data_IF_068878191134
#
_entry.id   IF_068878191134
#
_cell.length_a   1.000
_cell.length_b   1.000
_cell.length_c   1.000
_cell.angle_alpha   90.00
_cell.angle_beta   90.00
_cell.angle_gamma   90.00
#
_symmetry.space_group_name_H-M   'P 1'
#
loop_
_entity.id
_entity.type
_entity.pdbx_description
1 polymer ?
#
# COMPACT_ATOMS: atom_id res chain seq x y z
N UNK A 1 -12.86 -25.71 27.64
CA UNK A 1 -14.23 -24.83 27.38
C UNK A 1 -13.35 -24.02 26.11
N UNK A 2 -14.27 -23.31 24.81
CA UNK A 2 -13.69 -22.31 23.63
C UNK A 2 -13.54 -21.28 24.12
N UNK A 3 -14.41 -20.73 24.93
CA UNK A 3 -14.04 -19.78 25.51
C UNK A 3 -13.12 -19.27 26.16
N UNK A 4 -12.50 -20.27 27.36
CA UNK A 4 -11.46 -19.86 27.89
C UNK A 4 -10.70 -20.59 27.23
N UNK A 5 -10.34 -21.04 26.57
CA UNK A 5 -9.14 -21.45 25.22
C UNK A 5 -8.65 -20.09 24.29
N UNK A 6 -9.74 -19.11 23.91
CA UNK A 6 -9.54 -17.71 23.29
C UNK A 6 -9.06 -16.74 24.07
N UNK A 7 -9.61 -17.04 25.14
CA UNK A 7 -9.32 -16.05 26.36
C UNK A 7 -7.97 -15.66 26.58
N UNK A 8 -7.36 -16.47 27.24
CA UNK A 8 -5.94 -17.42 26.83
C UNK A 8 -5.17 -17.02 25.73
N UNK A 9 -5.32 -17.64 24.64
CA UNK A 9 -5.09 -17.40 23.12
C UNK A 9 -5.02 -15.90 23.16
N UNK A 10 -5.96 -15.09 22.84
CA UNK A 10 -5.83 -13.73 22.59
C UNK A 10 -4.64 -12.65 23.97
N UNK A 11 -4.65 -13.46 25.25
CA UNK A 11 -3.91 -12.36 26.06
C UNK A 11 -2.71 -12.86 25.80
N UNK A 12 -2.20 -14.25 25.39
CA UNK A 12 -0.38 -14.31 25.44
C UNK A 12 -0.68 -13.81 24.04
N UNK A 13 -1.35 -13.92 23.34
CA UNK A 13 -1.26 -12.69 21.83
C UNK A 13 -0.94 -11.63 22.15
N UNK A 14 -1.80 -10.73 22.80
CA UNK A 14 -1.74 -9.24 22.86
C UNK A 14 -0.05 -9.16 24.23
N UNK A 15 0.30 -10.25 25.34
CA UNK A 15 1.29 -9.84 26.00
C UNK A 15 2.90 -10.01 25.56
N UNK A 16 2.62 -11.35 24.12
CA UNK A 16 3.48 -11.67 23.43
C UNK A 16 4.45 -10.11 22.35
N UNK A 17 5.32 -10.84 21.79
CA UNK A 17 6.27 -9.97 20.77
C UNK A 17 4.93 -9.74 19.84
N UNK A 18 4.41 -8.42 19.28
CA UNK A 18 3.54 -8.25 18.64
C UNK A 18 4.38 -7.89 17.25
N UNK A 19 4.26 -8.95 16.67
CA UNK A 19 5.05 -8.99 15.09
C UNK A 19 3.83 -7.75 14.23
N UNK A 20 2.85 -7.78 14.54
CA UNK A 20 2.00 -6.36 13.63
C UNK A 20 1.60 -5.48 14.41
N UNK A 21 2.38 -5.13 15.34
CA UNK A 21 2.08 -4.10 16.30
C UNK A 21 2.27 -3.04 14.87
N UNK A 22 2.40 -2.50 14.17
CA UNK A 22 2.31 -1.95 13.00
C UNK A 22 1.12 -2.20 11.58
N UNK A 23 0.51 -3.52 12.15
CA UNK A 23 -0.40 -3.84 10.76
C UNK A 23 0.49 -4.89 9.88
N UNK A 24 0.19 -5.25 9.22
CA UNK A 24 0.58 -5.97 7.75
C UNK A 24 2.23 -5.07 7.30
N UNK A 25 1.86 -3.69 7.57
CA UNK A 25 2.81 -2.94 6.84
C UNK A 25 4.37 -2.53 7.63
N UNK A 26 4.20 -3.34 8.75
CA UNK A 26 5.09 -4.06 9.54
C UNK A 26 6.53 -4.79 8.87
N UNK A 27 5.51 -5.93 8.51
CA UNK A 27 6.40 -6.74 7.30
C UNK A 27 7.55 -6.39 6.76
N UNK A 28 7.35 -4.76 6.22
CA UNK A 28 7.90 -4.46 5.10
C UNK A 28 9.65 -4.79 5.04
N UNK A 29 9.95 -4.43 6.53
CA UNK A 29 11.53 -4.47 6.65
C UNK A 29 11.88 -5.47 6.45
N UNK A 30 11.21 -6.62 7.30
CA UNK A 30 11.70 -8.31 6.75
C UNK A 30 12.02 -8.47 5.78
N UNK A 31 10.71 -8.50 5.12
CA UNK A 31 10.43 -8.30 3.32
C UNK A 31 11.86 -8.01 1.99
N UNK A 32 11.85 -6.70 2.97
CA UNK A 32 12.89 -5.95 1.78
C UNK A 32 14.59 -6.50 2.75
N UNK A 33 14.71 -7.09 3.60
CA UNK A 33 15.74 -7.91 4.22
C UNK A 33 16.13 -9.48 3.56
N UNK A 34 14.92 -9.96 3.32
CA UNK A 34 14.88 -11.10 2.61
C UNK A 34 14.36 -11.06 0.91
N UNK A 35 14.88 -10.53 0.29
CA UNK A 35 14.72 -9.93 -1.28
C UNK A 35 13.42 -10.35 -1.79
N UNK A 36 11.81 -10.21 -0.70
CA UNK A 36 10.91 -9.84 -1.64
C UNK A 36 9.95 -9.24 -1.59
N UNK A 37 10.47 -7.60 -1.04
CA UNK A 37 9.89 -6.90 -1.33
C UNK A 37 9.89 -6.08 -2.85
N UNK A 38 8.93 -6.29 -3.58
CA UNK A 38 9.26 -5.96 -5.06
C UNK A 38 9.39 -4.45 -5.10
N UNK A 39 10.43 -4.44 -5.77
CA UNK A 39 10.86 -3.08 -6.25
C UNK A 39 11.06 -3.03 -7.85
N UNK A 40 10.64 -1.87 -8.62
CA UNK A 40 10.76 -1.57 -10.21
C UNK A 40 10.34 -2.58 -10.83
N UNK A 41 8.78 -2.65 -10.98
CA UNK A 41 8.37 -4.45 -11.35
C UNK A 41 9.06 -5.97 -11.42
N UNK A 42 10.03 -6.03 -10.08
CA UNK A 42 10.33 -6.66 -9.61
C UNK A 42 11.40 -6.63 -10.51
N UNK A 43 12.19 -5.72 -11.27
CA UNK A 43 13.45 -6.01 -11.53
C UNK A 43 14.58 -6.08 -10.08
N UNK A 44 14.41 -5.55 -9.30
CA UNK A 44 14.67 -5.71 -7.66
C UNK A 44 14.07 -6.29 -6.87
N UNK A 45 14.65 -6.79 -5.79
CA UNK A 45 13.94 -7.55 -4.66
C UNK A 45 14.13 -6.55 -3.23
N UNK A 46 14.78 -5.69 -3.32
CA UNK A 46 15.25 -4.50 -2.75
C UNK A 46 14.89 -3.21 -2.85
N UNK A 47 14.42 -2.37 -1.67
CA UNK A 47 14.00 -0.72 -1.73
C UNK A 47 15.10 0.00 -1.17
N UNK A 48 15.75 0.65 -1.90
CA UNK A 48 16.41 1.57 -0.82
C UNK A 48 15.60 2.45 -0.01
N UNK A 49 14.48 3.02 -0.30
CA UNK A 49 13.62 3.96 0.48
C UNK A 49 12.55 3.05 0.87
N UNK A 50 12.76 1.89 1.96
CA UNK A 50 12.27 0.91 2.83
C UNK A 50 11.59 1.94 4.01
N UNK A 51 12.62 2.42 4.77
CA UNK A 51 12.31 3.38 5.97
C UNK A 51 11.30 4.50 5.32
N UNK A 52 11.07 4.44 4.93
CA UNK A 52 9.90 5.74 4.44
C UNK A 52 8.81 4.79 3.84
N UNK A 53 8.48 3.87 3.88
CA UNK A 53 7.57 2.67 3.36
C UNK A 53 7.03 1.81 4.51
N UNK A 54 7.65 1.67 5.52
CA UNK A 54 7.67 0.93 6.90
C UNK A 54 6.01 1.37 7.52
N UNK A 55 5.54 0.46 8.06
CA UNK A 55 4.53 0.63 9.20
C UNK A 55 4.61 1.45 10.33
N UNK A 56 6.14 1.27 10.72
CA UNK A 56 6.57 2.73 11.56
C UNK A 56 6.38 3.88 11.32
N UNK A 57 6.72 3.99 10.14
CA UNK A 57 6.40 6.04 9.64
C UNK A 57 4.98 5.66 9.43
N UNK A 58 4.40 4.98 9.44
CA UNK A 58 2.43 5.48 9.86
C UNK A 58 2.48 5.73 10.89
N UNK A 59 2.66 4.47 11.69
CA UNK A 59 2.72 5.24 13.06
C UNK A 59 3.29 6.25 13.34
N UNK A 60 4.44 6.79 13.77
CA UNK A 60 4.57 8.19 13.61
C UNK A 60 3.80 9.30 12.87
N UNK A 61 2.93 9.04 11.85
CA UNK A 61 2.00 10.12 11.32
C UNK A 61 0.72 10.21 12.02
N UNK A 62 0.56 9.11 12.69
CA UNK A 62 -0.57 8.90 13.69
C UNK A 62 -0.54 9.83 14.88
N UNK A 63 0.69 10.05 15.61
CA UNK A 63 0.99 10.71 16.01
C UNK A 63 1.62 12.47 15.83
N UNK A 64 1.84 13.04 14.35
CA UNK A 64 1.53 13.72 14.20
C UNK A 64 0.28 14.85 14.06
N UNK A 65 -0.19 13.71 13.41
CA UNK A 65 -1.59 14.48 12.47
C UNK A 65 -2.97 13.64 12.55
N UNK A 66 -2.67 12.49 13.78
CA UNK A 66 -4.44 12.00 14.13
C UNK A 66 -3.92 10.99 13.05
N UNK A 67 -5.08 10.11 13.05
CA UNK A 67 -5.20 8.89 12.72
C UNK A 67 -5.25 7.22 13.59
N UNK A 68 -5.15 6.01 13.02
CA UNK A 68 -4.47 5.63 14.01
C UNK A 68 -5.24 3.77 13.53
N UNK A 69 -4.38 2.76 14.01
CA UNK A 69 -4.85 1.17 13.92
C UNK A 69 -6.22 1.05 14.49
N UNK A 70 -6.38 0.18 13.33
CA UNK A 70 -8.29 -0.01 13.66
C UNK A 70 -8.21 -1.83 13.14
N UNK A 71 -9.36 -2.66 13.35
CA UNK A 71 -9.91 -3.49 13.48
C UNK A 71 -11.08 -3.55 12.26
N UNK A 72 -10.55 -3.90 11.13
CA UNK A 72 -11.64 -3.92 9.89
C UNK A 72 -13.15 -4.90 10.28
N UNK A 73 -13.01 -5.83 10.83
CA UNK A 73 -13.77 -6.70 11.55
C UNK A 73 -13.94 -6.62 12.89
N UNK A 74 -15.37 -7.01 13.83
CA UNK A 74 -15.81 -7.04 14.97
C UNK A 74 -15.40 -8.15 15.39
N UNK A 75 -14.27 -8.14 16.48
CA UNK A 75 -13.21 -9.46 17.34
C UNK A 75 -12.45 -9.63 16.97
N UNK A 76 -11.99 -8.91 16.02
CA UNK A 76 -10.09 -9.15 15.73
C UNK A 76 -9.26 -8.37 16.22
N UNK A 77 -8.16 -9.46 16.75
CA UNK A 77 -7.29 -8.99 17.84
C UNK A 77 -5.91 -8.02 17.03
N UNK A 78 -5.95 -8.66 16.08
CA UNK A 78 -4.53 -7.92 15.01
C UNK A 78 -4.99 -6.39 15.01
N UNK A 79 -5.68 -6.21 14.17
CA UNK A 79 -5.98 -4.32 13.95
C UNK A 79 -5.03 -4.26 13.00
N UNK A 80 -4.82 -4.56 12.11
CA UNK A 80 -3.76 -4.16 10.99
C UNK A 80 -4.11 -3.55 10.02
N UNK A 81 -5.45 -3.09 10.20
CA UNK A 81 -6.01 -1.90 9.13
C UNK A 81 -5.50 -0.34 9.99
N UNK A 82 -5.55 0.40 8.86
CA UNK A 82 -4.97 1.81 9.34
C UNK A 82 -6.04 2.93 8.80
N UNK A 83 -5.93 4.15 9.61
CA UNK A 83 -6.65 5.55 9.23
C UNK A 83 -5.47 6.58 9.08
N UNK A 84 -5.45 7.10 7.58
CA UNK A 84 -4.00 7.56 7.78
C UNK A 84 -4.99 9.33 7.54
N UNK A 85 -4.00 10.01 7.56
CA UNK A 85 -4.28 11.61 7.90
C UNK A 85 -3.38 12.29 6.41
N UNK A 86 -3.71 13.24 5.64
CA UNK A 86 -2.83 14.51 5.45
C UNK A 86 -1.72 14.78 6.59
N UNK A 87 -1.02 16.05 6.25
CA UNK A 87 -0.44 16.69 6.89
C UNK A 87 -1.04 18.19 7.32
N UNK A 88 -2.23 18.41 6.89
CA UNK A 88 -3.50 19.53 7.75
C UNK A 88 -4.19 18.39 8.90
N UNK A 89 -3.85 17.17 9.06
CA UNK A 89 -4.67 16.45 9.83
C UNK A 89 -5.84 16.09 9.41
N UNK A 90 -6.46 16.22 8.31
CA UNK A 90 -7.37 15.65 7.82
C UNK A 90 -7.60 14.38 7.36
N UNK A 91 -8.40 13.77 6.80
CA UNK A 91 -8.72 12.08 6.43
C UNK A 91 -8.39 11.85 5.38
N UNK A 92 -7.28 10.78 4.89
CA UNK A 92 -6.91 11.02 3.60
C UNK A 92 -7.40 9.48 2.73
N UNK A 93 -6.86 8.50 3.83
CA UNK A 93 -7.42 7.21 3.40
C UNK A 93 -7.24 6.51 4.52
N UNK A 94 -7.63 4.95 4.45
CA UNK A 94 -7.23 4.04 5.20
C UNK A 94 -6.83 3.00 4.58
N UNK A 95 -6.44 1.85 5.68
CA UNK A 95 -6.00 0.34 4.82
C UNK A 95 -4.71 0.26 4.19
N UNK A 96 -4.17 1.44 4.41
CA UNK A 96 -2.23 1.04 3.44
C UNK A 96 -1.38 -0.02 4.48
N UNK A 97 -1.86 -1.58 3.69
CA UNK A 97 -1.30 -2.74 4.13
C UNK A 97 -0.48 -2.97 3.09
N UNK A 98 0.32 -3.78 3.69
CA UNK A 98 1.79 -4.24 3.23
C UNK A 98 1.46 -4.63 1.68
N UNK A 99 0.18 -5.02 1.14
CA UNK A 99 0.39 -4.94 -0.29
C UNK A 99 0.26 -3.66 -1.21
N UNK A 100 -0.60 -3.03 -0.57
CA UNK A 100 -0.98 -1.48 -1.11
C UNK A 100 0.42 -0.92 -0.93
N UNK A 101 0.86 -0.73 -0.34
CA UNK A 101 2.43 0.05 -0.12
C UNK A 101 3.56 -0.34 -1.09
N UNK A 102 3.26 -1.89 -1.20
CA UNK A 102 3.83 -2.80 -1.93
C UNK A 102 3.96 -2.61 -3.42
N UNK A 103 3.00 -2.65 -4.01
CA UNK A 103 2.47 -2.56 -5.17
C UNK A 103 2.41 -0.86 -5.72
N UNK A 104 1.68 0.35 -5.06
CA UNK A 104 1.55 1.42 -5.51
C UNK A 104 2.78 1.89 -5.26
N UNK A 105 3.95 1.55 -3.71
CA UNK A 105 4.62 2.27 -3.39
C UNK A 105 6.32 1.27 -4.30
N UNK A 106 6.77 0.66 -3.51
CA UNK A 106 8.03 0.11 -4.03
C UNK A 106 8.37 -0.06 -5.19
N UNK A 107 6.61 -1.33 -6.29
CA UNK A 107 6.84 -1.90 -7.27
C UNK A 107 7.11 -0.10 -8.35
N UNK A 108 6.67 0.56 -7.60
CA UNK A 108 6.36 1.92 -8.73
C UNK A 108 7.50 2.49 -8.24
N UNK A 109 8.50 2.59 -7.95
CA UNK A 109 9.30 3.37 -6.84
C UNK A 109 9.35 4.48 -6.56
N UNK A 110 7.57 4.46 -5.84
CA UNK A 110 7.11 5.61 -5.28
C UNK A 110 7.97 5.61 -3.96
N UNK A 111 8.48 6.46 -3.22
CA UNK A 111 9.07 7.02 -1.92
C UNK A 111 8.58 7.15 -0.34
N UNK A 112 7.47 7.37 -0.75
CA UNK A 112 6.50 7.93 0.55
C UNK A 112 5.45 7.12 0.85
N UNK A 113 4.97 7.55 2.35
CA UNK A 113 3.68 6.69 2.28
C UNK A 113 2.35 7.70 1.95
N UNK A 114 3.19 9.17 1.94
CA UNK A 114 1.82 9.98 1.57
C UNK A 114 1.60 10.20 0.08
N UNK A 115 2.71 10.37 -0.29
CA UNK A 115 2.12 9.52 -2.12
C UNK A 115 1.36 8.60 -1.94
N UNK A 116 2.13 7.47 -1.77
CA UNK A 116 1.41 6.12 -1.19
C UNK A 116 -0.11 6.28 -1.26
N UNK A 117 -0.40 7.17 0.02
CA UNK A 117 -2.10 7.27 0.46
C UNK A 117 -2.80 8.01 -0.46
N UNK A 118 -2.65 9.14 -0.89
CA UNK A 118 -2.84 10.13 -2.19
C UNK A 118 -3.35 8.75 -3.55
N UNK A 119 -2.29 8.01 -3.52
CA UNK A 119 -2.97 6.75 -4.90
C UNK A 119 -3.66 5.94 -4.30
N UNK A 120 -3.90 5.22 -2.85
CA UNK A 120 -4.63 4.31 -2.83
C UNK A 120 -5.76 5.17 -2.76
N UNK A 121 -5.90 6.55 -2.39
CA UNK A 121 -7.26 7.68 -2.15
C UNK A 121 -8.09 7.36 -3.39
N UNK A 122 -7.54 7.97 -4.65
CA UNK A 122 -7.48 7.71 -5.61
C UNK A 122 -8.18 5.95 -6.32
N UNK A 123 -7.36 4.95 -5.81
CA UNK A 123 -8.24 3.60 -6.15
C UNK A 123 -9.09 3.41 -5.31
N UNK A 124 -9.60 3.84 -4.30
CA UNK A 124 -10.91 3.98 -3.97
C UNK A 124 -11.84 4.84 -4.17
N UNK A 125 -11.55 5.59 -4.72
CA UNK A 125 -12.84 6.86 -5.14
C UNK A 125 -13.42 6.06 -6.31
N UNK A 126 -11.83 5.72 -7.13
CA UNK A 126 -12.60 4.98 -8.50
C UNK A 126 -12.94 3.41 -8.55
N UNK A 127 -13.19 2.53 -7.47
CA UNK A 127 -13.23 1.48 -6.92
C UNK A 127 -12.40 0.28 -7.89
N UNK A 128 -10.84 0.77 -7.57
CA UNK A 128 -9.73 0.06 -8.40
C UNK A 128 -9.23 -0.87 -7.08
N UNK A 129 -8.79 -1.97 -7.43
CA UNK A 129 -7.61 -3.04 -6.77
C UNK A 129 -6.35 -2.45 -6.39
N UNK A 130 -5.92 -2.16 -5.70
CA UNK A 130 -4.57 -1.24 -5.49
C UNK A 130 -3.50 -2.02 -5.52
N UNK A 131 -3.21 -3.50 -5.60
CA UNK A 131 -2.71 -4.49 -6.20
C UNK A 131 -2.25 -4.49 -7.59
N UNK A 132 -3.97 -4.65 -8.06
CA UNK A 132 -3.71 -4.56 -9.92
C UNK A 132 -3.41 -3.50 -10.40
N UNK A 133 -3.67 -2.30 -9.82
CA UNK A 133 -3.45 -1.06 -9.76
C UNK A 133 -2.09 -0.76 -10.26
N UNK A 134 -1.23 -1.12 -9.03
CA UNK A 134 0.05 -0.90 -7.97
C UNK A 134 0.81 -1.81 -8.95
N UNK A 135 0.58 -3.14 -10.03
CA UNK A 135 1.11 -3.87 -10.85
C UNK A 135 1.35 -3.37 -12.31
N UNK A 136 -0.27 -2.71 -12.60
CA UNK A 136 -0.06 -1.99 -14.27
C UNK A 136 0.36 -1.07 -14.43
N UNK A 137 0.65 0.11 -13.21
CA UNK A 137 1.81 1.04 -12.95
C UNK A 137 2.77 0.45 -13.08
N UNK A 138 3.51 -0.37 -12.46
CA UNK A 138 4.85 -0.62 -12.48
C UNK A 138 5.25 -1.21 -14.04
N UNK A 139 4.20 -1.82 -14.68
CA UNK A 139 4.52 -2.19 -16.29
C UNK A 139 4.73 -1.21 -16.97
N UNK A 140 3.63 -0.46 -16.94
CA UNK A 140 3.74 0.71 -17.49
C UNK A 140 4.99 1.73 -17.42
N UNK A 141 5.36 1.94 -16.58
CA UNK A 141 7.12 2.24 -16.07
C UNK A 141 8.05 1.61 -16.55
N UNK A 142 8.21 -0.06 -16.84
CA UNK A 142 9.11 -0.97 -16.98
C UNK A 142 9.31 -0.61 -18.52
N UNK A 143 8.17 0.01 -19.12
CA UNK A 143 8.00 -0.45 -20.75
C UNK A 143 8.32 1.53 -21.36
N UNK A 144 8.87 2.31 -20.12
CA UNK A 144 9.22 3.73 -20.97
C UNK A 144 7.81 4.31 -20.69
N UNK A 145 6.74 4.11 -20.42
CA UNK A 145 5.33 4.84 -20.57
C UNK A 145 5.49 5.71 -19.71
N UNK A 146 6.40 5.70 -18.51
CA UNK A 146 6.56 6.93 -17.15
C UNK A 146 7.37 6.85 -16.67
N UNK A 147 7.90 7.72 -16.12
CA UNK A 147 8.97 7.62 -15.49
C UNK A 147 9.09 7.06 -13.67
N UNK A 148 9.92 6.03 -13.55
CA UNK A 148 9.58 5.61 -12.19
C UNK A 148 9.95 6.38 -10.63
N UNK A 149 9.07 5.86 -9.84
CA UNK A 149 8.47 7.17 -8.93
C UNK A 149 7.73 8.48 -8.99
N UNK A 150 7.07 9.18 -10.36
CA UNK A 150 6.70 9.91 -10.66
C UNK A 150 4.86 9.45 -9.98
N UNK A 151 4.73 10.01 -8.94
CA UNK A 151 3.88 9.58 -7.92
C UNK A 151 2.09 10.61 -9.11
N UNK A 152 2.62 11.65 -9.30
CA UNK A 152 2.25 12.49 -10.08
C UNK A 152 1.25 11.90 -11.50
N UNK A 153 2.49 11.55 -12.33
CA UNK A 153 2.13 11.17 -13.46
C UNK A 153 1.01 10.19 -13.11
N UNK A 154 1.79 9.18 -12.31
CA UNK A 154 0.54 8.12 -11.66
C UNK A 154 -0.72 8.17 -11.82
N UNK A 155 -0.99 9.41 -10.23
CA UNK A 155 -2.17 9.94 -10.26
C UNK A 155 -2.77 10.60 -11.16
N UNK A 156 -2.39 11.10 -12.31
CA UNK A 156 -2.86 11.73 -13.63
C UNK A 156 -3.58 10.40 -14.00
N UNK A 157 -2.61 9.56 -14.76
CA UNK A 157 -2.80 8.84 -15.12
C UNK A 157 -4.48 7.69 -14.83
N UNK A 158 -4.32 7.42 -13.70
CA UNK A 158 -5.74 6.84 -12.39
C UNK A 158 -7.02 8.32 -13.46
N UNK A 159 -6.68 9.12 -13.16
CA UNK A 159 -7.77 10.31 -13.51
C UNK A 159 -8.86 9.94 -14.36
N UNK A 160 -7.89 9.89 -15.86
CA UNK A 160 -8.00 9.81 -16.87
C UNK A 160 -9.08 8.38 -16.95
N UNK A 161 -9.38 7.56 -15.90
CA UNK A 161 -10.35 6.60 -16.02
C UNK A 161 -11.69 7.27 -16.41
N UNK A 162 -11.61 8.41 -15.80
CA UNK A 162 -13.04 9.05 -15.38
C UNK A 162 -13.52 9.86 -16.70
N UNK A 163 -12.76 9.89 -17.37
CA UNK A 163 -12.32 10.76 -19.06
C UNK A 163 -12.34 9.76 -20.06
N UNK A 164 -12.17 8.74 -19.94
CA UNK A 164 -11.90 7.76 -21.02
C UNK A 164 -10.60 7.61 -21.42
N UNK A 165 -9.59 8.53 -20.73
CA UNK A 165 -8.17 8.72 -21.38
C UNK A 165 -7.51 7.41 -21.70
N UNK A 166 -6.71 7.03 -22.72
CA UNK A 166 -6.29 5.46 -23.69
C UNK A 166 -5.75 5.20 -22.57
N UNK A 167 -4.35 5.73 -21.87
CA UNK A 167 -3.92 5.45 -21.19
C UNK A 167 -4.32 4.92 -19.64
N UNK A 168 -5.13 5.94 -19.28
CA UNK A 168 -6.06 5.79 -18.05
C UNK A 168 -6.89 4.64 -18.03
N UNK A 169 -7.51 4.07 -19.42
CA UNK A 169 -8.21 2.73 -19.71
C UNK A 169 -7.78 1.63 -19.93
N UNK A 170 -6.49 1.96 -20.26
CA UNK A 170 -5.01 0.94 -20.19
C UNK A 170 -4.98 0.76 -18.76
N UNK A 171 -4.54 0.95 -18.03
CA UNK A 171 -4.35 0.80 -16.67
C UNK A 171 -5.52 0.13 -15.92
N UNK A 172 -6.99 0.60 -16.23
CA UNK A 172 -8.03 0.19 -16.11
C UNK A 172 -8.88 -1.27 -16.15
N UNK A 173 -7.81 -1.44 -17.16
CA UNK A 173 -8.11 -3.06 -17.46
C UNK A 173 -7.18 -4.05 -16.81
N UNK A 174 -6.60 -3.38 -16.14
CA UNK A 174 -5.56 -4.08 -15.00
C UNK A 174 -3.75 -4.62 -15.71
N UNK A 175 -3.12 -5.40 -15.26
CA UNK A 175 -1.83 -5.34 -16.04
C UNK A 175 -1.77 -6.68 -17.14
N UNK A 176 -2.60 -7.08 -17.11
CA UNK A 176 -2.01 -8.08 -18.52
C UNK A 176 -2.51 -7.46 -19.75
N UNK A 177 -3.92 -6.62 -19.47
CA UNK A 177 -4.26 -5.73 -20.71
C UNK A 177 -3.00 -4.52 -21.13
N UNK A 178 -2.12 -4.20 -19.86
CA UNK A 178 -1.25 -3.29 -19.77
C UNK A 178 -0.40 -3.65 -20.36
N UNK A 179 0.03 -5.27 -20.09
CA UNK A 179 1.49 -5.79 -20.38
C UNK A 179 1.27 -6.10 -21.82
N UNK A 180 -0.14 -6.43 -22.51
CA UNK A 180 -0.38 -6.74 -23.98
C UNK A 180 -0.05 -5.28 -24.83
N UNK A 181 -0.09 -4.55 -24.08
CA UNK A 181 -0.46 -3.31 -25.33
C UNK A 181 0.75 -2.30 -25.19
N UNK A 182 1.59 -2.87 -23.75
CA UNK A 182 2.83 -2.36 -23.55
C UNK A 182 4.36 -2.56 -24.15
N UNK A 183 4.05 -4.41 -24.80
CA UNK A 183 4.93 -5.13 -25.19
C UNK A 183 5.80 -5.92 -24.37
#
# INVERSE_FOLDING_TARGET
DFNALTKRYTQAYLEGPQIFKHGTSGVVPVANMLNTFVYKNRTEGQSPDVQTLDGARIVENFDMRGGGMHNCMTGCIVKCSNIVHDADGNYKTSALEFETITLLGANCAIKTIDEVANLDRLCDELGLDTIETGAALGVLMDSGGMEWGDSAAAARVLEEITRGGETGCMIGHGVVETGKRRG
#
